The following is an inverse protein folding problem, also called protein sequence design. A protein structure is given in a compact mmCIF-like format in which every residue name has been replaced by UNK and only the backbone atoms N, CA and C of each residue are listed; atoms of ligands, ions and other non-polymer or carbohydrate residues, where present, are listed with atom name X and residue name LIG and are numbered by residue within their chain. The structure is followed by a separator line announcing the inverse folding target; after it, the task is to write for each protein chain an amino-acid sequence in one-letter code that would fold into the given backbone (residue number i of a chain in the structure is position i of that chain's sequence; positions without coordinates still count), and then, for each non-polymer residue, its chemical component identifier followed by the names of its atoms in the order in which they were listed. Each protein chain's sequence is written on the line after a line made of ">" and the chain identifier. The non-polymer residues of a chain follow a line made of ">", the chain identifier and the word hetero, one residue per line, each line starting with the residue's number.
data_IF_707954538894
#
_entry.id   IF_707954538894
#
_cell.length_a   1.000
_cell.length_b   1.000
_cell.length_c   1.000
_cell.angle_alpha   90.00
_cell.angle_beta   90.00
_cell.angle_gamma   90.00
#
_symmetry.space_group_name_H-M   'P 1'
#
loop_
_entity.id
_entity.type
_entity.pdbx_description
1 polymer ?
#
# COMPACT_ATOMS: atom_id res chain seq x y z
N UNK A 1 -6.88 -17.90 -9.97
CA UNK A 1 -6.72 -16.97 -9.33
C UNK A 1 -8.02 -15.78 -8.80
N UNK A 2 -8.60 -16.61 -8.20
CA UNK A 2 -9.91 -16.00 -8.11
C UNK A 2 -9.35 -14.93 -6.56
N UNK A 3 -9.02 -13.39 -7.40
CA UNK A 3 -9.30 -12.41 -6.25
C UNK A 3 -10.31 -11.79 -5.75
N UNK A 4 -11.31 -12.59 -4.82
CA UNK A 4 -12.48 -11.75 -4.27
C UNK A 4 -12.07 -10.31 -3.93
N UNK A 5 -12.30 -9.49 -5.32
CA UNK A 5 -12.02 -7.92 -4.70
C UNK A 5 -12.79 -6.89 -4.69
N UNK A 6 -14.09 -7.18 -4.40
CA UNK A 6 -15.76 -6.64 -4.03
C UNK A 6 -15.78 -6.53 -2.93
N UNK A 7 -15.21 -6.24 -1.78
CA UNK A 7 -15.84 -6.22 -0.52
C UNK A 7 -15.10 -4.75 -0.06
N UNK A 8 -13.78 -4.49 -0.43
CA UNK A 8 -12.57 -3.53 0.19
C UNK A 8 -12.80 -2.42 -1.19
N UNK A 9 -13.52 -2.15 -2.41
CA UNK A 9 -13.61 -0.95 -2.98
C UNK A 9 -14.23 0.00 -2.44
N UNK A 10 -15.85 -0.32 -1.41
CA UNK A 10 -16.66 0.79 -1.54
C UNK A 10 -16.05 1.53 -0.10
N UNK A 11 -14.94 1.35 0.38
CA UNK A 11 -14.65 2.23 1.48
C UNK A 11 -13.50 3.09 1.48
N UNK A 12 -13.81 4.55 1.12
CA UNK A 12 -12.71 5.01 0.64
C UNK A 12 -11.60 5.33 1.88
N UNK A 13 -10.06 5.02 1.49
CA UNK A 13 -8.73 5.43 2.57
C UNK A 13 -9.49 6.26 3.55
N UNK A 14 -10.10 7.66 3.24
CA UNK A 14 -10.38 8.73 4.21
C UNK A 14 -11.38 7.71 5.39
N UNK A 15 -12.49 6.80 5.03
CA UNK A 15 -13.36 6.29 5.21
C UNK A 15 -12.93 5.46 6.99
N UNK A 16 -11.90 4.09 6.07
CA UNK A 16 -11.12 3.42 7.10
C UNK A 16 -10.58 4.20 8.05
N UNK A 17 -9.62 5.06 7.91
CA UNK A 17 -9.02 6.25 9.01
C UNK A 17 -10.34 6.72 9.75
N UNK A 18 -11.07 7.33 9.54
CA UNK A 18 -12.46 7.93 10.31
C UNK A 18 -13.00 6.76 11.04
N UNK A 19 -13.28 5.76 10.67
CA UNK A 19 -14.16 4.55 10.76
C UNK A 19 -13.23 4.10 12.69
N UNK A 20 -14.42 4.60 13.50
CA UNK A 20 -14.08 3.72 15.23
C UNK A 20 -14.78 2.87 15.15
N UNK A 21 -15.00 1.70 14.17
CA UNK A 21 -15.16 0.39 14.56
C UNK A 21 -13.82 -0.66 13.84
N UNK A 22 -13.03 0.17 13.26
CA UNK A 22 -12.06 -0.68 13.42
C UNK A 22 -11.01 -0.33 14.23
N UNK A 23 -9.72 -1.33 14.75
CA UNK A 23 -8.63 -1.11 15.57
C UNK A 23 -8.06 -0.10 14.85
N UNK A 24 -6.76 0.38 15.32
CA UNK A 24 -5.49 1.09 14.50
C UNK A 24 -4.44 0.01 13.66
N UNK A 25 -4.24 -0.70 14.15
CA UNK A 25 -3.79 -2.53 13.72
C UNK A 25 -4.56 -2.58 12.63
N UNK A 26 -5.73 -3.24 12.58
CA UNK A 26 -6.38 -3.40 11.28
C UNK A 26 -6.64 -2.03 10.11
N UNK A 27 -6.35 -0.91 10.26
CA UNK A 27 -6.84 -0.26 9.43
C UNK A 27 -5.04 0.39 9.25
N UNK A 28 -4.28 -0.20 10.05
CA UNK A 28 -2.68 -0.16 9.49
C UNK A 28 -2.35 -1.27 8.15
N UNK A 29 -2.84 -2.12 8.35
CA UNK A 29 -2.72 -3.80 7.64
C UNK A 29 -3.64 -3.44 6.45
N UNK A 30 -5.06 -3.00 6.56
CA UNK A 30 -6.17 -2.73 5.04
C UNK A 30 -5.04 -1.48 4.56
N UNK A 31 -4.84 -0.57 4.92
CA UNK A 31 -4.31 0.88 4.39
C UNK A 31 -2.90 0.29 3.43
N UNK A 32 -1.91 -0.28 3.92
CA UNK A 32 -0.75 -0.82 3.68
C UNK A 32 -0.75 -2.16 2.54
N UNK A 33 -2.03 -2.57 2.94
CA UNK A 33 -2.58 -3.81 1.73
C UNK A 33 -3.11 -3.45 0.63
N UNK A 34 -3.70 -2.18 0.75
CA UNK A 34 -4.11 -1.44 -0.57
C UNK A 34 -2.92 -0.72 -0.83
N UNK A 35 -2.37 0.10 -0.42
CA UNK A 35 -1.10 0.53 -0.69
C UNK A 35 -0.43 -0.08 -1.70
N UNK A 36 -0.01 -1.26 -0.95
CA UNK A 36 0.72 -2.42 -2.23
C UNK A 36 -0.02 -3.04 -3.50
N UNK A 37 -1.27 -3.31 -3.24
CA UNK A 37 -1.93 -3.48 -4.87
C UNK A 37 -1.77 -2.12 -5.54
N UNK A 38 -1.83 -0.74 -4.94
CA UNK A 38 -1.59 0.47 -5.63
C UNK A 38 -0.45 0.17 -6.74
N UNK A 39 0.29 -0.16 -5.79
CA UNK A 39 2.02 0.12 -6.18
C UNK A 39 2.54 -1.34 -7.37
N UNK A 40 1.75 -2.65 -7.32
CA UNK A 40 1.25 -3.72 -8.19
C UNK A 40 0.58 -2.86 -9.20
N UNK A 41 -0.33 -2.26 -9.40
CA UNK A 41 -1.12 -1.94 -10.39
C UNK A 41 -0.62 -0.64 -11.04
N UNK A 42 0.37 0.17 -10.47
CA UNK A 42 1.04 1.18 -11.64
C UNK A 42 0.59 2.75 -11.23
N UNK A 43 -0.50 2.52 -10.76
CA UNK A 43 -1.35 3.94 -10.81
C UNK A 43 -0.79 4.57 -9.72
N UNK A 44 0.57 5.69 -10.19
CA UNK A 44 0.56 6.54 -8.81
C UNK A 44 0.08 7.89 -8.28
N UNK A 45 -1.59 8.30 -9.40
CA UNK A 45 -1.80 9.10 -9.06
C UNK A 45 -3.12 8.72 -7.53
N UNK A 46 -3.58 7.48 -7.59
CA UNK A 46 -3.84 6.73 -6.54
C UNK A 46 -3.27 6.35 -5.53
N UNK A 47 -1.48 6.13 -5.73
CA UNK A 47 -0.72 5.64 -4.87
C UNK A 47 -0.34 7.31 -3.93
N UNK A 48 -0.16 7.83 -4.97
CA UNK A 48 -0.41 9.89 -3.88
C UNK A 48 -1.34 10.09 -3.00
N UNK A 49 -2.19 9.61 -3.72
CA UNK A 49 -3.50 9.60 -2.78
C UNK A 49 -3.75 9.17 -2.07
N UNK A 50 -3.32 8.13 -1.89
CA UNK A 50 -3.48 6.99 -0.41
C UNK A 50 -2.43 7.65 0.56
N UNK A 51 -1.38 7.73 0.37
CA UNK A 51 -0.13 8.58 1.05
C UNK A 51 -0.54 9.89 1.64
N UNK A 52 -1.03 10.86 1.06
CA UNK A 52 -1.33 11.68 1.41
C UNK A 52 -2.85 11.83 2.31
N UNK A 53 -3.75 11.10 2.01
CA UNK A 53 -4.80 10.70 2.69
C UNK A 53 -4.58 10.06 3.97
N UNK A 54 -3.62 9.04 4.45
CA UNK A 54 -2.83 8.77 5.02
C UNK A 54 -2.04 8.90 5.82
N UNK A 55 -1.55 10.34 5.82
CA UNK A 55 -0.74 10.93 6.22
C UNK A 55 1.08 10.11 6.77
N UNK A 56 1.00 9.48 5.61
CA UNK A 56 2.47 9.05 4.55
C UNK A 56 3.35 8.03 6.14
N UNK A 57 2.68 7.74 6.88
CA UNK A 57 3.20 6.75 7.39
C UNK A 57 3.14 6.49 9.28
N UNK A 58 1.70 7.32 9.74
CA UNK A 58 1.29 6.81 10.43
C UNK A 58 0.39 6.05 10.42
N UNK A 59 -0.29 5.33 9.06
CA UNK A 59 -1.32 4.41 8.66
C UNK A 59 -0.83 3.44 7.52
N UNK A 60 -0.20 3.93 7.23
CA UNK A 60 0.98 2.91 5.40
C UNK A 60 2.00 2.97 6.63
N UNK A 61 1.96 1.48 6.19
CA UNK A 61 3.85 0.78 6.67
C UNK A 61 4.27 0.98 4.94
N UNK A 62 4.67 1.41 5.17
CA UNK A 62 5.63 1.17 3.06
C UNK A 62 6.69 -0.22 2.77
N UNK A 63 7.00 -0.27 4.03
CA UNK A 63 7.72 -1.86 3.85
C UNK A 63 6.57 -3.22 4.37
N UNK A 64 5.97 -2.99 4.50
CA UNK A 64 5.00 -3.58 5.06
C UNK A 64 5.03 -4.76 3.41
N UNK A 65 5.39 -5.91 3.81
CA UNK A 65 5.31 -7.36 3.12
C UNK A 65 3.53 -8.02 3.05
N UNK A 66 3.22 -8.63 1.59
CA UNK A 66 2.44 -9.40 2.05
C UNK A 66 2.53 -11.20 2.10
N UNK A 67 1.42 -11.55 2.03
CA UNK A 67 1.35 -12.86 2.42
C UNK A 67 2.59 -13.95 1.79
N UNK A 68 3.15 -13.14 0.42
CA UNK A 68 4.46 -13.93 -0.58
C UNK A 68 5.91 -12.74 0.40
N UNK A 69 5.17 -12.33 1.46
CA UNK A 69 6.82 -11.48 1.71
C UNK A 69 7.00 -10.41 0.88
N UNK A 70 6.63 -10.15 -0.32
CA UNK A 70 6.98 -9.39 -1.15
C UNK A 70 6.71 -7.18 -0.49
N UNK A 71 7.51 -6.81 -0.53
CA UNK A 71 7.23 -5.13 -0.17
C UNK A 71 6.49 -4.47 -1.41
N UNK A 72 5.62 -3.41 -1.37
CA UNK A 72 5.46 -2.71 -2.37
C UNK A 72 6.22 -2.08 -3.32
N UNK A 73 7.59 -2.13 -2.77
CA UNK A 73 8.91 -1.60 -4.07
C UNK A 73 9.24 -2.93 -4.88
N UNK A 74 9.40 -4.36 -3.82
CA UNK A 74 9.11 -5.47 -5.22
C UNK A 74 7.93 -5.79 -6.02
N UNK A 75 6.92 -4.87 -5.65
CA UNK A 75 5.69 -5.40 -6.37
C UNK A 75 5.93 -4.41 -7.61
N UNK A 76 6.01 -3.14 -7.34
CA UNK A 76 6.25 -2.10 -8.44
C UNK A 76 8.01 -2.61 -9.59
N UNK A 77 8.69 -2.93 -8.67
CA UNK A 77 10.11 -3.23 -8.99
C UNK A 77 9.48 -4.45 -10.50
N UNK A 78 8.77 -5.81 -9.94
CA UNK A 78 8.57 -6.90 -10.43
C UNK A 78 7.62 -6.59 -12.00
N UNK A 79 6.94 -6.16 -12.24
CA UNK A 79 5.79 -5.02 -12.64
C UNK A 79 6.10 -4.11 -13.47
N UNK A 80 7.48 -3.64 -13.39
CA UNK A 80 8.15 -2.63 -14.12
C UNK A 80 7.80 -1.23 -14.23
N UNK A 81 7.03 -1.18 -13.05
CA UNK A 81 6.43 0.67 -12.38
C UNK A 81 7.76 1.10 -11.68
N UNK A 82 8.78 2.12 -12.28
CA UNK A 82 9.68 3.09 -11.92
C UNK A 82 9.43 4.04 -11.57
N UNK A 83 8.27 4.49 -11.69
CA UNK A 83 7.87 5.90 -11.35
C UNK A 83 7.55 5.54 -9.94
N UNK A 84 6.65 4.26 -9.89
CA UNK A 84 5.96 3.89 -8.52
C UNK A 84 7.02 3.35 -7.86
N UNK A 85 8.45 2.83 -7.79
CA UNK A 85 9.59 2.63 -7.21
C UNK A 85 10.44 4.17 -6.61
N UNK A 86 10.20 4.45 -8.04
CA UNK A 86 10.99 6.23 -7.34
C UNK A 86 10.05 7.05 -6.19
N UNK A 87 8.54 6.77 -6.46
CA UNK A 87 7.87 7.33 -5.54
C UNK A 87 7.93 6.83 -4.20
N UNK A 88 7.81 5.65 -3.94
CA UNK A 88 8.26 4.62 -2.47
C UNK A 88 9.19 5.24 -1.74
N UNK A 89 10.76 5.15 -2.84
CA UNK A 89 11.97 5.68 -2.23
C UNK A 89 11.84 6.99 -2.02
N UNK A 90 11.10 8.03 -2.80
CA UNK A 90 10.95 9.49 -2.08
C UNK A 90 10.34 9.21 -0.82
N UNK A 91 9.27 8.65 -0.15
CA UNK A 91 8.11 8.78 0.84
C UNK A 91 9.07 7.63 1.48
N UNK A 92 10.56 6.87 1.46
CA UNK A 92 11.44 6.51 2.59
C UNK A 92 11.12 4.90 2.54
N UNK A 93 10.94 4.59 1.71
CA UNK A 93 10.71 2.86 1.33
C UNK A 93 11.80 2.30 1.67
N UNK A 94 12.56 1.24 2.61
CA UNK A 94 13.59 1.01 2.85
C UNK A 94 14.35 0.08 1.13
N UNK A 95 15.01 0.10 0.47
CA UNK A 95 15.67 -0.29 -0.56
C UNK A 95 16.19 -1.75 -0.28
N UNK A 96 16.96 -2.13 0.73
CA UNK A 96 17.78 -2.89 1.36
C UNK A 96 16.54 -4.27 1.99
N UNK A 97 15.16 -4.02 1.66
CA UNK A 97 14.64 -5.46 2.29
C UNK A 97 14.50 -6.21 0.77
N UNK A 98 15.10 -7.63 1.72
CA UNK A 98 14.35 -8.47 0.66
C UNK A 98 13.61 -9.24 0.89
N UNK A 99 13.02 -9.99 -0.22
CA UNK A 99 11.91 -10.72 -0.32
C UNK A 99 12.65 -12.12 0.32
N UNK A 100 11.85 -12.64 0.54
CA UNK A 100 12.03 -14.42 1.69
C UNK A 100 12.02 -15.43 0.52
#
# INVERSE_FOLDING_TARGET
>A
MEHNELADDYLSEADIVASTALTEATKRELLSQRFARTASSGDVHALERLWETCLGSKWVDIDYRDDQGSTPLICASCFQHSHIAELLLSYGASVNLQDN
#
